data_IF_511127692720
#
_entry.id   IF_511127692720
#
_cell.length_a   1.000
_cell.length_b   1.000
_cell.length_c   1.000
_cell.angle_alpha   90.00
_cell.angle_beta   90.00
_cell.angle_gamma   90.00
#
_symmetry.space_group_name_H-M   'P 1'
#
loop_
_entity.id
_entity.type
_entity.pdbx_description
1 polymer ?
#
# COMPACT_ATOMS: atom_id res chain seq x y z
N UNK A 1 -12.05 -19.70 7.66
CA UNK A 1 -12.03 -18.93 8.55
C UNK A 1 -10.99 -20.43 9.42
N UNK A 2 -11.39 -21.62 8.90
CA UNK A 2 -10.36 -22.24 10.12
C UNK A 2 -9.39 -22.33 10.30
N UNK A 3 -8.26 -21.71 9.20
CA UNK A 3 -6.91 -21.27 9.16
C UNK A 3 -6.53 -19.80 10.76
N UNK A 4 -7.74 -19.32 10.15
CA UNK A 4 -7.64 -18.12 11.57
C UNK A 4 -7.56 -18.42 13.12
N UNK A 5 -8.33 -19.94 13.04
CA UNK A 5 -8.44 -20.70 14.34
C UNK A 5 -7.35 -21.30 14.41
N UNK A 6 -6.56 -22.04 13.47
CA UNK A 6 -5.48 -22.86 13.92
C UNK A 6 -4.36 -21.63 13.89
N UNK A 7 -4.53 -20.58 13.66
CA UNK A 7 -3.74 -19.58 13.77
C UNK A 7 -3.48 -18.69 15.39
N UNK A 8 -4.62 -19.63 16.15
CA UNK A 8 -4.65 -18.98 17.81
C UNK A 8 -5.66 -17.64 17.65
N UNK A 9 -5.73 -16.84 16.42
CA UNK A 9 -6.26 -15.57 17.05
C UNK A 9 -7.50 -15.79 17.08
N UNK A 10 -8.36 -16.63 17.06
CA UNK A 10 -9.63 -16.73 17.35
C UNK A 10 -10.01 -17.81 18.02
N UNK A 11 -10.88 -17.71 19.02
CA UNK A 11 -11.56 -19.15 19.68
C UNK A 11 -12.49 -20.02 19.15
N UNK A 12 -12.49 -21.64 19.42
CA UNK A 12 -13.46 -22.31 18.85
C UNK A 12 -15.01 -21.85 19.21
N UNK A 13 -15.63 -21.28 20.29
CA UNK A 13 -16.90 -20.72 20.29
C UNK A 13 -17.32 -19.23 20.16
N UNK A 14 -16.32 -18.49 19.52
CA UNK A 14 -16.28 -17.32 18.45
C UNK A 14 -16.59 -17.71 17.30
N UNK A 15 -15.91 -18.53 16.87
CA UNK A 15 -16.03 -18.98 15.42
C UNK A 15 -17.32 -19.26 15.05
N UNK A 16 -18.27 -20.19 16.20
CA UNK A 16 -19.61 -20.46 15.83
C UNK A 16 -20.17 -19.75 16.16
N UNK A 17 -20.17 -18.58 16.80
CA UNK A 17 -21.01 -17.20 17.09
C UNK A 17 -20.42 -16.51 15.36
N UNK A 18 -19.28 -16.38 15.06
CA UNK A 18 -19.52 -15.55 13.43
C UNK A 18 -20.13 -16.16 12.42
N UNK A 19 -20.43 -17.77 12.49
CA UNK A 19 -20.76 -18.59 11.67
C UNK A 19 -21.91 -18.32 11.27
N UNK A 20 -22.79 -18.10 12.55
CA UNK A 20 -24.18 -18.11 12.75
C UNK A 20 -24.82 -16.73 12.04
N UNK A 21 -23.77 -15.71 12.40
CA UNK A 21 -24.00 -14.56 11.64
C UNK A 21 -24.30 -14.24 9.69
N UNK A 22 -25.53 -14.59 9.30
CA UNK A 22 -25.54 -14.92 7.75
C UNK A 22 -25.38 -13.53 7.22
N UNK A 23 -24.09 -12.71 6.75
CA UNK A 23 -24.09 -12.22 5.91
C UNK A 23 -23.34 -12.37 4.86
N UNK A 24 -23.17 -11.57 3.48
CA UNK A 24 -22.72 -11.87 2.53
C UNK A 24 -20.92 -11.25 2.50
N UNK A 25 -20.93 -10.23 3.46
CA UNK A 25 -19.92 -9.34 3.67
C UNK A 25 -19.25 -9.18 4.70
N UNK A 26 -17.76 -8.82 4.19
CA UNK A 26 -16.90 -9.23 5.91
C UNK A 26 -17.47 -8.54 6.88
N UNK A 27 -17.38 -10.08 8.00
CA UNK A 27 -17.87 -9.46 9.62
C UNK A 27 -16.37 -9.21 10.24
N UNK A 28 -15.81 -8.35 9.56
CA UNK A 28 -14.65 -7.90 10.66
C UNK A 28 -14.94 -6.50 11.83
N UNK A 29 -16.12 -6.38 12.01
CA UNK A 29 -17.13 -5.14 12.90
C UNK A 29 -17.11 -6.27 13.97
N UNK A 30 -17.70 -7.43 14.06
CA UNK A 30 -18.11 -8.36 15.15
C UNK A 30 -17.21 -8.60 16.00
N UNK A 31 -15.21 -8.62 15.73
CA UNK A 31 -14.81 -9.12 16.88
C UNK A 31 -14.03 -7.66 17.46
N UNK A 32 -14.41 -6.62 16.82
CA UNK A 32 -14.11 -4.87 16.80
C UNK A 32 -15.64 -4.19 18.21
N UNK A 33 -17.01 -5.41 18.35
CA UNK A 33 -18.24 -5.13 18.99
C UNK A 33 -17.52 -5.57 20.21
N UNK A 34 -16.95 -6.92 19.79
CA UNK A 34 -17.01 -7.88 20.69
C UNK A 34 -15.28 -6.60 22.01
N UNK A 35 -14.26 -6.91 21.39
CA UNK A 35 -13.36 -5.79 22.33
C UNK A 35 -14.34 -5.01 22.74
N UNK A 36 -14.97 -4.00 22.59
CA UNK A 36 -15.57 -3.12 22.78
C UNK A 36 -16.62 -3.28 23.69
N UNK A 37 -17.35 -4.25 24.19
CA UNK A 37 -17.83 -5.05 25.24
C UNK A 37 -17.04 -5.39 26.31
N UNK A 38 -16.09 -5.92 25.72
CA UNK A 38 -15.47 -6.53 27.10
C UNK A 38 -14.72 -5.26 27.65
N UNK A 39 -14.54 -4.18 27.33
CA UNK A 39 -13.59 -3.20 27.76
C UNK A 39 -14.82 -2.62 28.51
N UNK A 40 -16.14 -2.32 28.38
CA UNK A 40 -16.94 -2.11 29.15
C UNK A 40 -17.73 -2.80 30.01
N UNK A 41 -17.13 -4.48 29.58
CA UNK A 41 -17.74 -5.15 31.47
C UNK A 41 -16.67 -5.20 32.27
N UNK A 42 -15.34 -4.51 31.91
CA UNK A 42 -13.84 -4.67 32.72
C UNK A 42 -14.17 -3.34 33.57
N UNK A 43 -14.60 -2.64 32.80
CA UNK A 43 -15.44 -1.56 33.52
C UNK A 43 -16.27 -1.78 34.87
N UNK A 44 -16.95 -2.26 34.29
CA UNK A 44 -18.10 -2.52 35.25
C UNK A 44 -17.79 -3.45 36.43
N UNK A 45 -17.19 -4.41 35.94
CA UNK A 45 -16.35 -5.41 36.95
C UNK A 45 -14.91 -4.21 37.73
N UNK A 46 -15.37 -3.37 37.83
CA UNK A 46 -14.02 -2.47 38.83
C UNK A 46 -13.00 -2.45 38.82
N UNK A 47 -12.25 -3.56 37.41
CA UNK A 47 -10.73 -3.68 37.02
C UNK A 47 -10.10 -2.16 36.78
N UNK A 48 -11.13 -0.90 35.91
CA UNK A 48 -10.95 -0.43 35.00
C UNK A 48 -11.33 1.12 36.23
N UNK A 49 -10.39 1.55 36.89
CA UNK A 49 -10.68 2.21 38.37
C UNK A 49 -11.47 3.77 37.53
N UNK A 50 -11.17 4.69 36.93
CA UNK A 50 -11.15 5.55 36.42
C UNK A 50 -11.60 5.98 35.04
N UNK A 51 -13.13 6.67 34.59
CA UNK A 51 -13.73 7.06 33.60
C UNK A 51 -12.70 7.55 32.70
N UNK A 52 -11.66 8.05 32.71
CA UNK A 52 -10.45 8.71 31.38
C UNK A 52 -10.04 7.88 31.21
N UNK A 53 -10.07 6.81 31.75
CA UNK A 53 -9.00 5.66 31.37
C UNK A 53 -9.67 4.84 30.17
N UNK A 54 -10.98 4.37 30.70
CA UNK A 54 -11.81 3.77 29.60
C UNK A 54 -12.32 4.52 28.46
N UNK A 55 -12.43 5.74 28.45
CA UNK A 55 -12.47 6.93 27.70
C UNK A 55 -10.95 6.85 26.42
N UNK A 56 -9.98 6.54 26.74
CA UNK A 56 -8.96 7.04 26.05
C UNK A 56 -8.73 5.31 25.24
N UNK A 57 -8.81 4.38 26.11
CA UNK A 57 -9.11 2.87 25.81
C UNK A 57 -9.98 2.32 24.45
N UNK A 58 -11.27 3.44 24.52
CA UNK A 58 -12.48 3.16 24.01
C UNK A 58 -12.14 4.05 22.30
N UNK A 59 -11.02 5.03 22.65
CA UNK A 59 -10.95 6.24 22.11
C UNK A 59 -10.03 5.44 20.93
N UNK A 60 -8.71 4.82 21.24
CA UNK A 60 -7.69 3.78 20.47
C UNK A 60 -8.58 2.48 20.00
N UNK A 61 -9.35 2.18 20.29
CA UNK A 61 -10.43 1.00 19.47
C UNK A 61 -11.09 1.52 18.38
N UNK A 62 -11.72 2.81 18.96
CA UNK A 62 -12.36 3.68 17.66
C UNK A 62 -11.19 3.52 16.27
N UNK A 63 -10.48 4.45 16.72
CA UNK A 63 -9.11 4.20 16.04
C UNK A 63 -8.38 3.25 14.66
N UNK A 64 -8.78 2.44 15.58
CA UNK A 64 -8.02 0.84 14.97
C UNK A 64 -9.32 0.86 13.99
N UNK A 65 -10.63 0.93 14.56
CA UNK A 65 -11.73 0.66 13.53
C UNK A 65 -11.49 1.68 12.10
N UNK A 66 -11.38 2.95 12.27
CA UNK A 66 -11.00 3.67 11.55
C UNK A 66 -10.04 3.26 10.18
N UNK A 67 -9.17 3.27 10.69
CA UNK A 67 -7.83 2.46 9.73
C UNK A 67 -8.13 1.58 8.96
N UNK A 68 -8.57 0.47 9.76
CA UNK A 68 -9.35 -0.92 9.33
C UNK A 68 -10.69 -0.56 8.06
N UNK A 69 -11.41 0.58 7.92
CA UNK A 69 -12.55 1.13 7.37
C UNK A 69 -11.63 1.65 6.39
N UNK A 70 -10.58 2.28 6.52
CA UNK A 70 -9.81 3.07 5.37
C UNK A 70 -9.07 1.83 4.32
N UNK A 71 -8.58 0.74 5.24
CA UNK A 71 -7.94 -0.05 4.12
C UNK A 71 -8.63 -0.73 3.40
N UNK A 72 -10.10 -1.02 4.01
CA UNK A 72 -11.37 -1.60 3.12
C UNK A 72 -11.75 -0.62 1.98
N UNK A 73 -11.53 0.32 2.28
CA UNK A 73 -12.29 1.45 1.23
C UNK A 73 -11.01 1.44 -0.01
N UNK A 74 -10.11 1.09 0.26
CA UNK A 74 -8.72 1.38 -0.03
C UNK A 74 -9.04 -0.28 -1.44
N UNK A 75 -9.44 -1.40 -0.95
CA UNK A 75 -9.85 -2.57 -1.77
C UNK A 75 -11.09 -1.95 -2.38
N UNK A 76 -12.29 -1.48 -1.70
CA UNK A 76 -13.16 -1.47 -2.63
C UNK A 76 -13.34 -0.76 -4.12
N UNK A 77 -12.47 0.20 -3.88
CA UNK A 77 -12.19 1.32 -5.21
C UNK A 77 -10.94 0.93 -5.69
N UNK A 78 -11.18 -0.19 -6.77
CA UNK A 78 -9.86 -0.14 -7.84
C UNK A 78 -9.22 1.42 -8.36
N UNK A 79 -8.15 1.52 -8.12
CA UNK A 79 -7.76 2.79 -9.28
C UNK A 79 -7.88 2.04 -10.80
N UNK A 80 -8.95 3.07 -11.86
CA UNK A 80 -9.27 3.34 -13.07
C UNK A 80 -8.46 2.62 -13.89
N UNK A 81 -8.62 1.41 -14.30
CA UNK A 81 -7.81 0.91 -15.33
C UNK A 81 -7.35 1.85 -16.42
N UNK A 82 -7.59 2.77 -16.89
CA UNK A 82 -7.20 3.71 -17.60
C UNK A 82 -5.75 4.52 -17.32
N UNK A 83 -5.54 4.61 -16.39
CA UNK A 83 -4.42 5.23 -15.56
C UNK A 83 -3.02 3.78 -16.03
N UNK A 84 -3.25 2.80 -15.42
CA UNK A 84 -2.27 1.66 -15.60
C UNK A 84 -2.16 0.91 -17.37
N UNK A 85 -3.30 1.59 -18.09
CA UNK A 85 -3.41 1.09 -19.89
C UNK A 85 -2.85 2.24 -20.48
N UNK A 86 -2.26 3.17 -19.81
CA UNK A 86 -1.65 4.39 -20.80
C UNK A 86 -0.38 4.47 -20.51
N UNK A 87 0.01 4.55 -18.93
CA UNK A 87 1.34 3.80 -18.49
C UNK A 87 2.28 3.03 -18.89
N UNK A 88 1.53 1.68 -18.74
CA UNK A 88 2.30 0.83 -19.44
C UNK A 88 2.94 0.65 -20.88
N UNK A 89 1.88 1.20 -21.73
CA UNK A 89 2.36 1.44 -23.26
C UNK A 89 3.70 2.18 -23.46
N UNK A 90 3.52 3.47 -22.97
CA UNK A 90 4.25 4.39 -23.35
C UNK A 90 5.63 4.34 -22.16
N UNK A 91 5.71 3.35 -21.31
CA UNK A 91 7.31 3.30 -20.59
C UNK A 91 7.82 2.43 -21.29
N UNK A 92 6.59 1.14 -22.02
CA UNK A 92 7.61 -0.07 -22.80
C UNK A 92 8.16 0.60 -24.79
N UNK A 93 7.97 1.48 -25.02
CA UNK A 93 8.38 1.85 -26.15
C UNK A 93 9.34 2.48 -25.83
N UNK A 94 9.35 3.44 -24.96
CA UNK A 94 10.71 4.24 -24.08
C UNK A 94 11.56 3.56 -23.70
N UNK A 95 11.51 2.60 -23.11
CA UNK A 95 12.54 1.32 -22.84
C UNK A 95 13.09 0.57 -24.52
N UNK A 96 12.06 0.61 -25.06
CA UNK A 96 12.23 -0.02 -26.38
C UNK A 96 13.01 0.64 -27.02
N UNK A 97 12.70 1.74 -27.36
CA UNK A 97 13.58 2.61 -27.96
C UNK A 97 15.43 3.44 -27.32
N UNK A 98 15.24 3.27 -26.02
CA UNK A 98 16.18 3.33 -25.13
C UNK A 98 17.50 2.07 -25.74
N UNK A 99 16.92 1.03 -25.59
CA UNK A 99 17.67 -0.57 -25.52
C UNK A 99 18.40 -0.21 -27.29
N UNK A 100 17.20 -0.10 -27.91
CA UNK A 100 17.91 -0.09 -29.78
C UNK A 100 18.54 0.95 -29.98
N UNK A 101 18.75 1.88 -29.00
CA UNK A 101 19.65 3.36 -29.41
C UNK A 101 20.86 2.71 -28.94
N UNK A 102 20.60 2.36 -27.45
CA UNK A 102 22.07 2.14 -27.05
C UNK A 102 22.85 0.73 -27.91
N UNK A 103 22.20 -0.67 -28.28
CA UNK A 103 22.42 -1.16 -29.23
C UNK A 103 23.21 -0.47 -30.32
N UNK A 104 22.28 0.34 -30.92
CA UNK A 104 22.82 1.03 -32.34
C UNK A 104 24.35 1.53 -31.57
N UNK A 105 24.83 2.60 -30.72
CA UNK A 105 25.81 2.85 -30.15
C UNK A 105 26.92 1.78 -29.91
N UNK A 106 26.68 0.77 -29.29
CA UNK A 106 27.68 -0.67 -28.90
C UNK A 106 28.06 -0.46 -30.23
N UNK A 107 27.65 -1.04 -31.06
CA UNK A 107 27.42 -1.66 -32.81
C UNK A 107 28.39 -0.49 -33.52
N UNK A 108 27.97 1.08 -33.61
CA UNK A 108 28.65 2.03 -34.14
C UNK A 108 29.90 2.31 -33.18
N UNK A 109 30.28 2.05 -31.81
CA UNK A 109 31.21 2.11 -30.89
C UNK A 109 31.64 1.61 -30.63
N UNK A 110 32.53 0.48 -31.31
CA UNK A 110 33.94 0.12 -30.63
C UNK A 110 35.35 0.48 -30.52
N UNK A 111 35.19 2.17 -30.48
CA UNK A 111 36.17 3.00 -29.91
C UNK A 111 35.89 3.84 -28.79
N UNK A 112 34.74 3.90 -28.26
CA UNK A 112 34.47 5.11 -27.52
C UNK A 112 33.28 4.90 -26.38
N UNK A 113 33.87 4.41 -25.07
CA UNK A 113 33.45 4.39 -24.06
C UNK A 113 32.08 5.69 -23.66
N UNK A 114 31.37 5.74 -23.06
CA UNK A 114 30.09 6.51 -22.77
C UNK A 114 29.62 6.10 -21.29
N UNK A 115 29.58 7.17 -20.33
CA UNK A 115 29.07 7.33 -19.28
C UNK A 115 27.76 7.43 -19.32
N UNK A 116 26.29 7.14 -18.93
CA UNK A 116 25.28 8.06 -19.16
C UNK A 116 24.46 7.61 -17.53
N UNK A 117 24.79 9.20 -16.85
CA UNK A 117 24.09 9.25 -15.55
C UNK A 117 22.43 9.89 -15.86
N UNK A 118 22.08 9.09 -15.19
CA UNK A 118 20.43 9.61 -15.44
C UNK A 118 20.24 9.95 -13.72
N UNK A 119 19.99 11.65 -13.68
CA UNK A 119 19.35 12.30 -12.71
C UNK A 119 18.21 11.94 -12.44
N UNK A 120 17.39 11.84 -11.28
CA UNK A 120 16.04 11.64 -10.65
C UNK A 120 15.54 13.46 -10.91
N UNK A 121 14.04 13.61 -11.08
CA UNK A 121 13.62 14.80 -11.04
C UNK A 121 13.26 15.34 -9.37
N UNK A 122 13.87 16.70 -9.21
CA UNK A 122 14.18 17.28 -8.04
C UNK A 122 12.30 17.71 -7.72
N UNK A 123 11.59 17.50 -6.88
CA UNK A 123 10.15 17.20 -6.24
C UNK A 123 9.33 18.72 -6.63
N UNK A 124 9.95 19.50 -6.80
CA UNK A 124 9.38 21.31 -6.54
C UNK A 124 8.77 21.10 -8.51
N UNK A 125 8.49 20.65 -9.16
CA UNK A 125 8.36 20.72 -10.42
C UNK A 125 6.54 20.20 -10.84
N UNK A 126 5.64 20.17 -10.97
CA UNK A 126 4.69 19.83 -11.18
C UNK A 126 4.08 18.73 -11.96
N UNK A 127 3.12 18.24 -12.40
CA UNK A 127 3.37 16.64 -13.15
C UNK A 127 3.60 17.15 -14.42
N UNK A 128 3.37 18.13 -15.27
CA UNK A 128 3.71 17.99 -16.76
C UNK A 128 5.16 18.31 -17.00
N UNK A 129 5.87 18.78 -15.88
CA UNK A 129 7.36 19.10 -16.19
C UNK A 129 7.97 17.49 -15.69
N UNK A 130 7.41 16.88 -15.22
CA UNK A 130 8.21 15.38 -14.76
C UNK A 130 8.86 14.18 -15.87
N UNK A 131 7.90 14.38 -17.04
CA UNK A 131 8.31 13.85 -17.64
C UNK A 131 9.30 14.59 -18.87
N UNK A 132 10.51 15.27 -18.55
CA UNK A 132 11.33 15.55 -18.61
C UNK A 132 12.85 15.09 -18.11
N UNK A 133 13.28 13.76 -18.74
CA UNK A 133 13.93 13.28 -18.51
C UNK A 133 15.70 13.95 -19.11
N UNK A 134 16.22 14.72 -17.94
CA UNK A 134 17.34 15.46 -18.69
C UNK A 134 18.53 14.33 -18.85
N UNK A 135 18.76 13.72 -20.38
CA UNK A 135 19.85 13.21 -20.29
C UNK A 135 20.89 13.96 -20.99
N UNK A 136 21.92 14.32 -19.57
CA UNK A 136 23.51 14.86 -19.60
C UNK A 136 24.30 13.66 -20.06
N UNK A 137 24.89 14.01 -21.75
CA UNK A 137 26.40 13.02 -22.13
C UNK A 137 27.56 13.88 -21.47
N UNK A 138 28.59 13.45 -21.27
CA UNK A 138 30.01 14.04 -20.52
C UNK A 138 31.06 12.74 -21.41
N UNK A 139 31.24 13.50 -22.11
CA UNK A 139 32.62 13.11 -23.25
C UNK A 139 33.52 12.66 -22.35
N UNK A 140 34.01 11.48 -22.10
CA UNK A 140 35.83 11.16 -21.44
C UNK A 140 36.03 10.89 -22.83
N UNK A 141 37.74 11.46 -23.51
CA UNK A 141 38.12 11.04 -24.24
C UNK A 141 39.59 9.79 -23.52
N UNK A 142 39.97 8.91 -24.13
CA UNK A 142 40.80 7.90 -23.80
C UNK A 142 42.49 8.46 -23.93
N UNK A 143 43.36 8.97 -23.67
CA UNK A 143 44.51 9.00 -24.36
C UNK A 143 45.16 8.35 -24.81
#
# INVERSE_FOLDING_TARGET
>A
MESIVTAGFLHENERVELDKIDIVYNKYWAPINWALTLVFRAHKDGHIAAPPSLNSCMSEIKTFRANLAQLCNYDWVPIPIAYPQRLWPTRTSLLGASRSFVSYIKISRRKYLYSIAISPPTEEEGFDKAIQFRITVTLQKEH
#
